data_IF_956748915357
#
_entry.id   IF_956748915357
#
_cell.length_a   1.000
_cell.length_b   1.000
_cell.length_c   1.000
_cell.angle_alpha   90.00
_cell.angle_beta   90.00
_cell.angle_gamma   90.00
#
_symmetry.space_group_name_H-M   'P 1'
#
loop_
_entity.id
_entity.type
_entity.pdbx_description
1 polymer ?
#
# COMPACT_ATOMS: atom_id res chain seq x y z
N UNK A 1 10.09 5.19 -13.82
CA UNK A 1 9.20 4.33 -13.60
C UNK A 1 8.06 4.85 -12.87
N UNK A 2 6.84 4.07 -13.41
CA UNK A 2 6.00 4.64 -12.73
C UNK A 2 5.17 3.13 -11.93
N UNK A 3 5.63 3.18 -10.52
CA UNK A 3 4.38 2.35 -9.93
C UNK A 3 2.37 2.39 -9.72
N UNK A 4 2.23 1.53 -9.86
CA UNK A 4 0.85 1.00 -9.95
C UNK A 4 0.14 -0.37 -9.07
N UNK A 5 -0.84 0.40 -8.40
CA UNK A 5 -1.77 -0.11 -7.56
C UNK A 5 -2.67 -0.12 -7.88
N UNK A 6 -3.16 -1.58 -7.59
CA UNK A 6 -4.53 -2.00 -8.06
C UNK A 6 -4.88 -3.42 -7.72
N UNK A 7 -6.44 -3.95 -7.47
CA UNK A 7 -6.88 -5.12 -7.22
C UNK A 7 -7.95 -5.53 -7.87
N UNK A 8 -7.73 -7.04 -7.96
CA UNK A 8 -8.68 -7.79 -8.55
C UNK A 8 -9.62 -8.02 -7.57
N UNK A 9 -11.07 -8.11 -7.81
CA UNK A 9 -12.22 -8.38 -6.84
C UNK A 9 -13.06 -9.28 -7.55
N UNK A 10 -13.36 -10.33 -7.04
CA UNK A 10 -14.20 -11.14 -7.76
C UNK A 10 -15.06 -11.98 -7.29
N UNK A 11 -16.74 -12.05 -6.98
CA UNK A 11 -17.42 -13.12 -6.18
C UNK A 11 -16.89 -14.30 -6.44
N UNK A 12 -16.74 -15.24 -4.95
CA UNK A 12 -16.83 -16.46 -4.86
C UNK A 12 -17.81 -17.36 -4.97
N UNK A 13 -17.67 -18.71 -5.37
CA UNK A 13 -18.67 -19.35 -5.18
C UNK A 13 -19.04 -19.93 -3.87
N UNK A 14 -20.32 -19.40 -3.69
CA UNK A 14 -20.50 -19.93 -1.69
C UNK A 14 -20.00 -21.30 -1.86
N UNK A 15 -20.14 -22.26 -2.23
CA UNK A 15 -20.00 -23.69 -2.05
C UNK A 15 -18.89 -23.97 -1.79
N UNK A 16 -18.04 -23.24 -2.49
CA UNK A 16 -16.35 -23.58 -2.83
C UNK A 16 -15.56 -23.17 -2.37
N UNK A 17 -15.75 -21.84 -1.34
CA UNK A 17 -15.50 -21.20 -0.27
C UNK A 17 -14.22 -22.00 0.43
N UNK A 18 -14.85 -22.90 0.88
CA UNK A 18 -13.78 -23.99 1.47
C UNK A 18 -12.35 -24.69 0.69
N UNK A 19 -13.06 -24.58 -0.08
CA UNK A 19 -12.09 -25.26 -1.34
C UNK A 19 -10.82 -24.74 -1.38
N UNK A 20 -11.33 -23.09 -2.00
CA UNK A 20 -10.55 -21.93 -1.92
C UNK A 20 -9.47 -21.69 -0.79
N UNK A 21 -9.82 -21.64 0.44
CA UNK A 21 -9.26 -21.92 1.37
C UNK A 21 -8.59 -22.72 1.43
N UNK A 22 -8.33 -23.67 1.41
CA UNK A 22 -7.31 -25.12 1.28
C UNK A 22 -6.01 -24.60 -0.22
N UNK A 23 -6.57 -24.09 -0.88
CA UNK A 23 -5.95 -23.81 -2.71
C UNK A 23 -5.20 -22.70 -1.56
N UNK A 24 -5.43 -21.60 -1.36
CA UNK A 24 -4.91 -20.35 -0.47
C UNK A 24 -3.87 -20.82 0.77
N UNK A 25 -4.20 -21.90 1.76
CA UNK A 25 -3.59 -22.23 2.36
C UNK A 25 -2.23 -22.35 2.02
N UNK A 26 -2.19 -23.81 1.22
CA UNK A 26 -1.46 -24.70 0.30
C UNK A 26 -0.08 -23.28 -0.23
N UNK A 27 -0.80 -22.41 -0.86
CA UNK A 27 0.00 -21.36 -1.37
C UNK A 27 0.92 -20.83 -0.42
N UNK A 28 -0.03 -20.18 0.59
CA UNK A 28 0.63 -19.18 2.00
C UNK A 28 1.66 -20.37 2.73
N UNK A 29 1.95 -21.50 2.23
CA UNK A 29 2.68 -22.29 2.74
C UNK A 29 4.31 -22.27 2.40
N UNK A 30 3.98 -22.53 1.03
CA UNK A 30 5.28 -22.14 0.23
C UNK A 30 5.02 -20.83 -0.39
N UNK A 31 4.78 -19.48 -0.41
CA UNK A 31 5.15 -18.14 -0.69
C UNK A 31 6.38 -18.07 -1.86
N UNK A 32 7.11 -18.27 -1.59
CA UNK A 32 8.54 -18.24 -2.40
C UNK A 32 8.70 -18.35 -3.71
N UNK A 33 8.05 -20.46 -3.74
CA UNK A 33 8.85 -21.12 -4.88
C UNK A 33 7.60 -21.85 -5.11
N UNK A 34 6.20 -21.77 -4.46
CA UNK A 34 4.99 -22.12 -5.24
C UNK A 34 4.86 -22.73 -6.56
N UNK A 35 4.78 -24.09 -6.77
CA UNK A 35 4.97 -24.07 -8.05
C UNK A 35 4.20 -23.76 -9.16
N UNK A 36 2.89 -23.50 -8.84
CA UNK A 36 1.51 -22.66 -9.22
C UNK A 36 1.82 -21.20 -9.17
N UNK A 37 2.13 -20.58 -8.24
CA UNK A 37 1.88 -19.17 -8.27
C UNK A 37 3.67 -18.59 -7.49
N UNK A 38 4.78 -18.96 -8.12
CA UNK A 38 6.22 -18.10 -7.90
C UNK A 38 6.11 -17.05 -7.53
N UNK A 39 5.87 -15.91 -6.65
CA UNK A 39 5.86 -14.68 -6.28
C UNK A 39 7.04 -13.98 -6.75
N UNK A 40 8.29 -14.39 -6.07
CA UNK A 40 9.60 -14.44 -6.22
C UNK A 40 10.26 -14.24 -7.91
N UNK A 41 9.20 -15.01 -9.04
CA UNK A 41 9.56 -15.13 -10.08
C UNK A 41 8.84 -13.75 -10.81
N UNK A 42 8.57 -13.23 -10.03
CA UNK A 42 7.55 -12.12 -10.67
C UNK A 42 8.66 -10.58 -10.16
N UNK A 43 9.35 -10.61 -10.94
CA UNK A 43 10.60 -9.56 -10.75
C UNK A 43 9.93 -8.04 -10.35
N UNK A 44 8.73 -7.58 -10.63
CA UNK A 44 8.49 -6.20 -10.87
C UNK A 44 6.78 -6.16 -9.44
N UNK A 45 7.16 -7.18 -8.89
CA UNK A 45 6.14 -7.09 -7.71
C UNK A 45 6.50 -6.79 -6.39
N UNK A 46 6.19 -5.41 -5.83
CA UNK A 46 6.44 -5.20 -4.56
C UNK A 46 5.56 -6.16 -3.12
N UNK A 47 4.42 -5.93 -3.52
CA UNK A 47 3.55 -6.49 -2.56
C UNK A 47 2.26 -7.11 -3.23
N UNK A 48 1.66 -8.51 -2.56
CA UNK A 48 0.70 -9.18 -2.71
C UNK A 48 -0.23 -9.69 -1.71
N UNK A 49 -1.26 -9.97 -1.98
CA UNK A 49 -2.20 -10.26 -0.83
C UNK A 49 -3.29 -11.18 -1.40
N UNK A 50 -3.82 -12.27 -1.59
CA UNK A 50 -4.61 -12.67 -1.35
C UNK A 50 -6.07 -12.96 -0.06
N UNK A 51 -7.28 -12.44 -0.39
CA UNK A 51 -8.05 -11.89 0.91
C UNK A 51 -9.65 -12.32 0.84
N UNK A 52 -10.12 -13.47 1.63
CA UNK A 52 -11.52 -13.96 1.09
C UNK A 52 -12.02 -13.00 2.15
N UNK A 53 -13.05 -12.35 1.60
CA UNK A 53 -14.55 -11.32 2.63
C UNK A 53 -15.54 -11.99 2.39
N UNK A 54 -15.56 -12.12 4.11
CA UNK A 54 -17.36 -12.59 3.69
C UNK A 54 -18.22 -12.02 4.46
N UNK A 55 -19.48 -11.79 3.69
CA UNK A 55 -20.58 -10.47 3.92
C UNK A 55 -21.71 -10.95 3.47
N UNK A 56 -22.46 -11.13 4.62
CA UNK A 56 -24.18 -11.63 4.73
C UNK A 56 -24.68 -11.11 3.91
N UNK A 57 -24.87 -9.96 2.87
CA UNK A 57 -25.29 -9.34 2.28
C UNK A 57 -25.08 -9.41 1.10
N UNK A 58 -23.77 -9.40 0.24
CA UNK A 58 -22.77 -9.77 -0.79
C UNK A 58 -22.39 -11.13 -1.37
N UNK A 59 -22.37 -11.69 -0.40
CA UNK A 59 -21.90 -12.69 -0.38
C UNK A 59 -20.13 -13.18 -0.19
N UNK A 60 -19.28 -14.32 -0.72
CA UNK A 60 -17.60 -14.30 -0.40
C UNK A 60 -17.76 -13.38 -1.40
N UNK A 61 -15.94 -13.12 -1.36
CA UNK A 61 -15.28 -11.90 -2.38
C UNK A 61 -13.99 -12.59 -2.27
N UNK A 62 -13.02 -12.71 -3.62
CA UNK A 62 -11.90 -12.58 -3.14
C UNK A 62 -11.35 -11.29 -3.77
N UNK A 63 -10.18 -10.88 -3.39
CA UNK A 63 -9.46 -9.90 -3.40
C UNK A 63 -8.19 -10.29 -3.55
N UNK A 64 -7.45 -9.69 -4.58
CA UNK A 64 -6.03 -10.01 -4.93
C UNK A 64 -5.64 -8.54 -5.35
N UNK A 65 -4.88 -8.33 -4.21
CA UNK A 65 -3.68 -7.04 -4.63
C UNK A 65 -2.46 -7.04 -5.10
N UNK A 66 -2.78 -5.80 -5.93
CA UNK A 66 -1.15 -5.88 -6.69
C UNK A 66 -0.43 -4.75 -6.55
N UNK A 67 0.84 -4.68 -6.22
CA UNK A 67 1.51 -3.04 -5.61
C UNK A 67 2.37 -3.57 -6.61
N UNK A 68 2.86 -3.07 -7.89
CA UNK A 68 3.46 -3.42 -8.64
C UNK A 68 4.25 -2.84 -9.73
N UNK A 69 5.78 -2.76 -9.77
CA UNK A 69 6.02 -1.57 -11.08
C UNK A 69 5.31 -1.59 -12.37
N UNK A 70 5.44 -1.03 -13.60
CA UNK A 70 4.67 -1.34 -14.93
C UNK A 70 3.15 -1.00 -14.44
N UNK A 71 2.49 -1.49 -15.48
CA UNK A 71 1.14 -1.02 -15.99
C UNK A 71 0.21 -2.34 -15.31
N UNK A 72 -1.09 -1.76 -15.20
CA UNK A 72 -1.94 -3.42 -14.75
C UNK A 72 -1.65 -4.33 -15.90
N UNK A 73 -1.57 -3.95 -17.18
CA UNK A 73 -2.00 -5.19 -18.22
C UNK A 73 -0.32 -5.45 -18.69
N UNK A 74 0.05 -5.11 -18.68
CA UNK A 74 1.71 -6.21 -18.15
C UNK A 74 2.02 -6.66 -17.47
N UNK A 75 1.73 -6.30 -16.19
CA UNK A 75 1.99 -7.03 -14.72
C UNK A 75 0.68 -8.18 -15.40
N UNK A 76 -0.86 -8.31 -15.79
CA UNK A 76 -1.62 -9.38 -16.13
C UNK A 76 -0.68 -10.29 -17.14
N UNK A 77 -0.16 -9.38 -18.14
CA UNK A 77 0.62 -10.58 -19.37
C UNK A 77 2.03 -11.60 -18.71
N UNK A 78 2.69 -10.52 -17.73
CA UNK A 78 3.37 -11.82 -16.44
C UNK A 78 2.59 -12.86 -15.58
N UNK A 79 1.70 -12.06 -15.19
CA UNK A 79 1.06 -13.27 -14.23
C UNK A 79 0.72 -14.77 -15.60
N UNK A 80 -0.20 -14.24 -16.55
CA UNK A 80 -0.62 -15.12 -17.43
C UNK A 80 0.74 -16.45 -17.61
N UNK A 81 1.61 -15.24 -17.88
CA UNK A 81 2.98 -16.19 -18.40
C UNK A 81 3.52 -17.36 -17.31
N UNK A 82 3.55 -16.72 -16.35
CA UNK A 82 4.16 -17.39 -14.83
C UNK A 82 3.69 -17.84 -14.04
N UNK A 83 1.91 -17.96 -13.92
CA UNK A 83 1.43 -18.31 -12.77
C UNK A 83 -0.11 -18.77 -13.26
N UNK A 84 -0.44 -18.77 -14.82
CA UNK A 84 -1.28 -19.13 -14.76
C UNK A 84 -2.22 -20.63 -14.48
N UNK A 85 -1.53 -21.82 -13.94
CA UNK A 85 -1.87 -22.75 -12.83
C UNK A 85 -2.62 -22.09 -11.66
N UNK A 86 -1.97 -21.22 -10.91
CA UNK A 86 -2.30 -20.87 -9.83
C UNK A 86 -3.40 -19.95 -9.87
N UNK A 87 -2.97 -18.86 -10.73
CA UNK A 87 -4.83 -18.13 -11.27
C UNK A 87 -5.61 -19.35 -11.56
N UNK A 88 -5.39 -19.99 -12.59
CA UNK A 88 -6.77 -21.21 -12.64
C UNK A 88 -6.88 -21.77 -11.83
N UNK A 89 -6.24 -22.47 -10.75
CA UNK A 89 -6.99 -22.93 -9.25
C UNK A 89 -7.87 -22.24 -8.78
N UNK A 90 -6.93 -20.69 -8.52
CA UNK A 90 -7.86 -20.24 -7.48
C UNK A 90 -9.76 -19.65 -8.17
N UNK A 91 -9.15 -18.76 -8.91
CA UNK A 91 -10.38 -18.55 -9.97
C UNK A 91 -11.82 -19.63 -10.47
N UNK A 92 -10.83 -21.00 -10.58
CA UNK A 92 -11.78 -22.04 -10.54
C UNK A 92 -12.65 -21.93 -9.86
N UNK A 93 -12.72 -21.40 -8.54
CA UNK A 93 -13.64 -20.99 -7.50
C UNK A 93 -14.63 -20.26 -7.26
N UNK A 94 -14.53 -18.90 -8.91
CA UNK A 94 -15.33 -17.80 -8.18
C UNK A 94 -16.10 -17.65 -9.05
N UNK A 95 -17.15 -17.30 -9.16
CA UNK A 95 -18.14 -16.98 -10.20
C UNK A 95 -18.30 -16.40 -11.14
N UNK A 96 -18.64 -16.85 -12.58
CA UNK A 96 -18.39 -16.15 -14.01
C UNK A 96 -17.04 -16.11 -14.85
N UNK A 97 -16.17 -17.04 -13.76
CA UNK A 97 -14.89 -17.92 -14.43
C UNK A 97 -15.15 -18.97 -15.44
N UNK A 98 -14.71 -18.50 -16.61
CA UNK A 98 -15.30 -19.46 -17.52
C UNK A 98 -13.99 -19.84 -18.80
N UNK A 99 -12.66 -19.42 -18.33
CA UNK A 99 -11.19 -19.98 -18.96
C UNK A 99 -11.09 -21.61 -19.28
N UNK A 100 -11.05 -22.34 -20.02
CA UNK A 100 -11.04 -23.99 -20.07
C UNK A 100 -9.97 -24.61 -19.96
N UNK A 101 -9.02 -23.84 -19.34
CA UNK A 101 -7.80 -24.48 -18.56
C UNK A 101 -6.76 -23.47 -18.12
N UNK A 102 -5.82 -23.93 -17.39
CA UNK A 102 -4.02 -23.26 -17.13
C UNK A 102 -3.28 -22.45 -18.21
N UNK A 103 -3.81 -23.09 -19.62
CA UNK A 103 -3.24 -23.08 -20.91
C UNK A 103 -4.13 -21.38 -21.55
N UNK A 104 -4.94 -21.60 -20.76
CA UNK A 104 -6.34 -20.31 -21.46
C UNK A 104 -6.12 -19.08 -21.05
N UNK A 105 -4.43 -18.71 -21.29
CA UNK A 105 -3.75 -17.58 -20.44
C UNK A 105 -4.92 -16.00 -21.05
N UNK A 106 -5.79 -16.16 -22.37
CA UNK A 106 -6.80 -15.32 -22.84
C UNK A 106 -7.90 -14.67 -21.92
N UNK A 107 -8.59 -16.34 -21.72
CA UNK A 107 -9.28 -16.26 -20.99
C UNK A 107 -9.42 -15.41 -19.62
N UNK A 108 -8.19 -16.19 -18.86
CA UNK A 108 -7.96 -16.09 -17.29
C UNK A 108 -7.72 -14.37 -17.52
N UNK A 109 -6.80 -13.63 -18.96
CA UNK A 109 -6.68 -12.85 -18.79
C UNK A 109 -7.84 -11.30 -19.10
N UNK A 110 -8.88 -12.07 -19.47
CA UNK A 110 -10.18 -11.05 -19.79
C UNK A 110 -11.10 -11.31 -18.89
N UNK A 111 -11.08 -12.27 -17.83
CA UNK A 111 -11.99 -12.62 -16.79
C UNK A 111 -11.10 -11.87 -15.06
N UNK A 112 -9.88 -11.29 -15.44
CA UNK A 112 -9.07 -10.76 -14.71
C UNK A 112 -9.70 -9.07 -15.17
N UNK A 113 -9.69 -8.80 -16.29
CA UNK A 113 -9.29 -7.43 -16.62
C UNK A 113 -10.87 -6.77 -16.69
N UNK A 114 -11.75 -7.79 -16.63
CA UNK A 114 -13.29 -7.57 -16.32
C UNK A 114 -12.94 -7.21 -14.49
N UNK A 115 -12.84 -7.58 -13.72
CA UNK A 115 -12.72 -7.94 -12.07
C UNK A 115 -11.72 -6.63 -11.82
N UNK A 116 -11.06 -5.68 -12.97
CA UNK A 116 -9.77 -4.64 -12.49
C UNK A 116 -10.32 -3.99 -11.75
N UNK A 117 -10.30 -3.50 -10.26
CA UNK A 117 -10.34 -2.37 -9.48
C UNK A 117 -9.74 -0.99 -9.30
N UNK A 118 -9.65 -0.28 -9.96
CA UNK A 118 -8.34 0.70 -9.86
C UNK A 118 -8.87 1.58 -8.10
N UNK A 119 -7.80 2.26 -6.90
CA UNK A 119 -8.14 3.00 -6.14
C UNK A 119 -8.68 4.52 -6.69
N UNK A 120 -9.64 4.64 -5.90
CA UNK A 120 -10.06 6.15 -5.95
C UNK A 120 -9.05 7.09 -5.06
N UNK A 121 -8.35 6.70 -4.26
CA UNK A 121 -6.98 7.04 -3.56
C UNK A 121 -5.98 5.94 -3.02
N UNK A 122 -4.54 6.51 -3.22
CA UNK A 122 -3.47 5.36 -2.78
C UNK A 122 -2.25 6.44 -2.57
N UNK A 123 -1.27 5.57 -1.61
CA UNK A 123 0.10 6.35 -1.04
C UNK A 123 0.88 4.77 -1.59
N UNK A 124 1.84 5.90 -2.17
CA UNK A 124 3.28 4.75 -2.04
C UNK A 124 4.43 5.57 -1.07
N UNK A 125 5.02 5.16 -0.35
CA UNK A 125 5.77 5.47 0.41
C UNK A 125 7.20 5.92 -0.34
N UNK A 126 7.97 5.17 -0.94
CA UNK A 126 9.37 4.88 -1.09
C UNK A 126 8.25 5.44 -3.23
N UNK A 127 7.93 6.00 -3.02
CA UNK A 127 7.57 6.46 -4.16
C UNK A 127 8.79 6.50 -5.54
N UNK A 128 9.15 6.24 -6.79
CA UNK A 128 9.95 6.30 -7.88
C UNK A 128 11.22 5.22 -7.63
N UNK A 129 10.92 4.26 -6.59
CA UNK A 129 11.87 3.32 -6.60
C UNK A 129 11.39 1.92 -6.57
N UNK A 130 11.77 1.11 -7.59
CA UNK A 130 11.78 -0.10 -8.23
C UNK A 130 11.67 -1.14 -7.33
N UNK A 131 10.90 -2.54 -6.94
CA UNK A 131 11.27 -3.81 -6.67
C UNK A 131 12.43 -4.24 -6.57
N UNK A 132 13.15 -3.77 -7.79
CA UNK A 132 14.50 -4.48 -8.24
C UNK A 132 15.59 -3.54 -7.08
N UNK A 133 15.43 -2.04 -7.68
CA UNK A 133 16.16 -1.19 -7.17
C UNK A 133 16.15 -1.85 -5.82
N UNK A 134 15.55 -1.21 -4.91
CA UNK A 134 14.83 -2.01 -3.71
C UNK A 134 16.26 -2.94 -3.02
N UNK A 135 15.69 -4.28 -3.67
CA UNK A 135 16.91 -5.36 -3.89
C UNK A 135 18.07 -4.94 -3.41
N UNK A 136 18.61 -3.99 -4.99
CA UNK A 136 19.85 -3.79 -5.35
C UNK A 136 20.38 -2.89 -4.15
N UNK A 137 19.54 -2.08 -4.11
CA UNK A 137 20.13 -1.02 -2.66
C UNK A 137 20.31 -1.69 -1.28
N UNK A 138 19.28 -2.75 -1.44
CA UNK A 138 19.79 -3.27 0.55
C UNK A 138 21.30 -4.50 0.24
N UNK A 139 21.10 -5.23 -1.06
CA UNK A 139 22.05 -6.33 -1.27
C UNK A 139 23.91 -5.13 -1.26
N UNK A 140 24.15 -3.88 -1.72
CA UNK A 140 24.74 -2.88 -1.52
C UNK A 140 24.58 -3.00 -0.17
N UNK A 141 24.12 -2.33 0.47
CA UNK A 141 24.17 -1.60 2.05
C UNK A 141 24.80 -3.18 2.64
N UNK A 142 24.40 -4.42 2.57
CA UNK A 142 24.53 -5.75 3.45
C UNK A 142 26.06 -5.81 2.86
N UNK A 143 26.35 -5.66 2.13
CA UNK A 143 27.82 -5.80 1.43
C UNK A 143 29.10 -4.96 1.43
N UNK A 144 28.59 -3.49 1.91
CA UNK A 144 29.62 -2.79 2.22
C UNK A 144 29.44 -2.82 3.95
N UNK A 145 28.47 -3.22 4.78
CA UNK A 145 28.73 -3.66 5.94
C UNK A 145 29.45 -4.42 6.36
N UNK A 146 29.52 -5.86 5.78
CA UNK A 146 30.43 -6.89 5.78
C UNK A 146 31.67 -6.36 5.85
N UNK A 147 32.50 -5.85 4.23
CA UNK A 147 33.46 -4.94 4.22
C UNK A 147 33.56 -3.88 5.27
N UNK A 148 32.61 -2.73 6.24
CA UNK A 148 33.26 -2.08 6.70
C UNK A 148 33.48 -2.73 8.41
N UNK A 149 32.86 -3.73 8.38
CA UNK A 149 33.39 -4.90 9.71
C UNK A 149 34.51 -5.42 9.49
N UNK A 150 35.01 -6.17 8.32
CA UNK A 150 36.14 -6.38 8.22
C UNK A 150 37.39 -5.50 8.23
N UNK A 151 36.88 -4.12 7.64
CA UNK A 151 38.02 -2.85 8.10
C UNK A 151 38.51 -2.52 9.03
N UNK A 152 37.61 -2.59 9.82
CA UNK A 152 37.09 -2.41 11.40
C UNK A 152 38.13 -3.54 11.95
N UNK A 153 38.19 -4.30 12.21
CA UNK A 153 38.33 -5.86 12.31
C UNK A 153 40.12 -5.49 12.14
N UNK A 154 40.40 -5.34 10.98
CA UNK A 154 41.51 -4.90 10.61
C UNK A 154 42.41 -3.82 10.68
N UNK A 155 42.34 -2.94 11.50
CA UNK A 155 42.56 -1.72 11.39
C UNK A 155 43.09 -1.33 12.38
N UNK A 156 44.68 -0.92 12.45
CA UNK A 156 45.39 -0.97 13.80
C UNK A 156 45.44 0.41 14.39
N UNK A 157 43.98 1.26 13.67
CA UNK A 157 44.06 2.83 14.65
C UNK A 157 42.87 3.23 13.85
N UNK A 158 42.03 4.51 14.19
CA UNK A 158 41.19 5.16 13.67
C UNK A 158 41.20 5.68 11.94
N UNK A 159 41.04 5.21 10.98
CA UNK A 159 41.30 6.04 9.79
C UNK A 159 40.35 7.07 9.39
N UNK A 160 40.50 8.22 9.17
CA UNK A 160 39.80 9.50 8.56
C UNK A 160 38.40 8.95 8.10
N UNK A 161 37.59 9.38 8.11
CA UNK A 161 36.13 9.29 7.74
C UNK A 161 36.61 9.41 5.92
N UNK A 162 37.16 10.33 5.34
CA UNK A 162 37.24 10.24 4.09
C UNK A 162 38.24 8.78 3.45
N UNK A 163 39.24 8.31 4.17
CA UNK A 163 39.60 7.20 3.97
C UNK A 163 39.10 6.14 4.04
N UNK A 164 38.37 5.84 4.71
CA UNK A 164 36.61 4.62 5.10
C UNK A 164 36.33 4.79 3.74
N UNK A 165 35.28 5.87 3.34
CA UNK A 165 34.37 6.15 2.31
C UNK A 165 35.24 5.73 1.02
N UNK A 166 36.68 6.46 0.68
CA UNK A 166 37.41 6.18 -0.59
C UNK A 166 38.14 4.33 -0.81
N UNK A 167 37.91 3.55 0.23
CA UNK A 167 37.81 2.21 0.30
C UNK A 167 36.30 1.56 -0.06
N UNK A 168 35.23 2.17 0.82
CA UNK A 168 33.88 1.56 0.52
C UNK A 168 33.76 1.91 -1.15
N UNK A 169 34.21 2.69 -1.64
CA UNK A 169 33.57 3.31 -3.28
C UNK A 169 34.57 2.35 -4.25
N UNK A 170 36.00 2.30 -3.76
CA UNK A 170 36.41 1.49 -4.66
C UNK A 170 36.20 -0.30 -4.05
N UNK A 171 35.48 -0.89 -3.61
CA UNK A 171 35.06 -2.37 -2.96
C UNK A 171 34.02 -2.45 -3.67
N UNK A 172 33.08 -0.94 -3.79
CA UNK A 172 31.84 -1.38 -4.87
C UNK A 172 32.16 -1.33 -6.10
N UNK A 173 33.35 -0.78 -6.67
CA UNK A 173 33.65 -0.58 -8.27
C UNK A 173 34.12 -1.78 -8.34
N UNK A 174 34.59 -2.65 -7.44
CA UNK A 174 35.46 -3.77 -7.52
C UNK A 174 34.27 -5.33 -7.56
N UNK A 175 33.16 -5.03 -7.46
CA UNK A 175 31.76 -5.56 -7.35
C UNK A 175 31.35 -5.64 -8.58
N UNK A 176 31.30 -7.07 -9.05
CA UNK A 176 30.73 -7.20 -10.13
C UNK A 176 29.41 -7.07 -10.86
N UNK A 177 28.88 -6.72 -11.67
CA UNK A 177 28.03 -5.38 -11.96
C UNK A 177 27.02 -3.98 -11.40
N UNK A 178 28.19 -3.55 -10.65
CA UNK A 178 28.07 -1.92 -9.87
C UNK A 178 27.87 -1.05 -10.72
N UNK A 179 27.29 -1.43 -11.87
CA UNK A 179 27.21 -0.13 -12.73
C UNK A 179 26.36 0.83 -12.71
N UNK A 180 25.00 -0.22 -12.16
CA UNK A 180 23.84 1.02 -11.61
C UNK A 180 23.78 1.46 -10.54
N UNK A 181 25.14 1.17 -9.69
CA UNK A 181 25.26 1.96 -8.91
C UNK A 181 25.74 3.38 -8.59
N UNK A 182 26.44 3.58 -10.10
CA UNK A 182 26.89 4.76 -10.04
C UNK A 182 25.76 6.01 -11.07
N UNK A 183 24.72 5.85 -11.55
CA UNK A 183 23.49 6.21 -12.05
C UNK A 183 22.50 6.49 -11.40
N UNK A 184 22.98 7.89 -11.25
CA UNK A 184 21.71 8.51 -9.93
C UNK A 184 20.20 9.04 -10.95
N UNK A 185 19.87 8.03 -11.84
CA UNK A 185 18.42 8.94 -12.21
C UNK A 185 17.24 9.59 -11.36
N UNK A 186 16.68 10.39 -11.45
CA UNK A 186 15.75 11.39 -10.99
C UNK A 186 14.80 10.13 -10.93
N UNK A 187 14.32 10.33 -9.26
CA UNK A 187 13.02 9.05 -8.69
C UNK A 187 11.70 10.00 -9.92
N UNK A 188 11.51 11.08 -10.38
CA UNK A 188 10.25 11.27 -11.15
C UNK A 188 10.60 12.64 -12.13
N UNK A 189 10.58 12.22 -13.27
CA UNK A 189 9.88 12.51 -14.30
C UNK A 189 9.90 14.41 -13.93
N UNK A 190 10.12 15.43 -14.61
CA UNK A 190 9.80 16.66 -14.61
C UNK A 190 8.29 16.74 -15.10
N UNK A 191 7.62 16.45 -15.62
CA UNK A 191 6.28 16.56 -16.04
C UNK A 191 5.46 16.02 -14.86
N UNK A 192 5.93 14.38 -14.30
CA UNK A 192 5.18 13.62 -12.88
C UNK A 192 5.16 14.64 -12.27
N UNK A 193 6.03 15.50 -11.50
CA UNK A 193 6.41 16.61 -10.45
C UNK A 193 5.14 17.40 -10.83
N UNK A 194 5.12 18.00 -11.69
CA UNK A 194 4.35 19.50 -12.18
C UNK A 194 3.33 19.40 -12.50
N UNK A 195 2.74 17.64 -13.14
CA UNK A 195 1.38 17.92 -13.76
C UNK A 195 -0.26 17.85 -12.22
N UNK A 196 0.41 17.02 -11.30
CA UNK A 196 -0.48 17.19 -10.39
C UNK A 196 -1.02 18.74 -9.79
N UNK A 197 -0.06 19.94 -9.77
CA UNK A 197 -0.04 21.02 -9.13
C UNK A 197 -1.35 21.81 -10.24
N UNK A 198 -0.38 21.49 -11.68
CA UNK A 198 -1.80 21.65 -13.01
C UNK A 198 -3.47 21.76 -12.54
N UNK A 199 -3.54 20.26 -12.07
CA UNK A 199 -4.28 19.87 -11.87
C UNK A 199 -5.31 20.56 -10.68
N UNK A 200 -4.39 20.67 -9.35
CA UNK A 200 -4.50 21.28 -8.48
C UNK A 200 -5.09 23.04 -9.25
N UNK A 201 -4.59 23.71 -9.76
CA UNK A 201 -4.58 25.15 -10.06
C UNK A 201 -6.05 24.95 -11.06
N UNK A 202 -5.69 24.11 -11.65
CA UNK A 202 -7.11 24.17 -12.77
C UNK A 202 -8.21 24.09 -11.83
N UNK A 203 -8.46 22.59 -10.81
CA UNK A 203 -9.42 22.89 -9.90
C UNK A 203 -9.79 24.02 -9.11
N UNK A 204 -8.48 24.86 -8.13
CA UNK A 204 -9.12 26.06 -7.54
C UNK A 204 -9.42 26.91 -8.67
N UNK A 205 -9.03 27.17 -9.67
CA UNK A 205 -9.53 28.31 -10.57
C UNK A 205 -11.06 27.96 -10.73
N UNK A 206 -11.40 26.85 -11.22
CA UNK A 206 -12.67 26.57 -11.08
C UNK A 206 -13.73 26.90 -10.11
N UNK A 207 -12.95 26.14 -8.86
CA UNK A 207 -13.72 26.61 -7.59
C UNK A 207 -13.75 28.05 -7.27
N UNK A 208 -13.10 29.19 -8.13
CA UNK A 208 -13.02 30.72 -7.83
C UNK A 208 -14.10 30.60 -8.83
N UNK A 209 -14.11 30.41 -10.21
CA UNK A 209 -14.79 31.00 -11.01
C UNK A 209 -16.61 30.22 -10.58
N UNK A 210 -16.72 29.86 -9.82
CA UNK A 210 -18.26 28.99 -9.69
C UNK A 210 -18.68 29.35 -7.97
N UNK A 211 -17.45 30.08 -7.76
CA UNK A 211 -17.63 30.53 -5.54
C UNK A 211 -19.48 31.14 -5.37
N UNK A 212 -19.95 31.68 -6.28
CA UNK A 212 -21.70 32.41 -6.07
C UNK A 212 -22.50 31.07 -6.01
N UNK A 213 -22.15 30.19 -6.92
CA UNK A 213 -23.14 28.90 -6.74
C UNK A 213 -22.74 27.78 -5.54
N UNK A 214 -21.22 27.64 -5.87
CA UNK A 214 -20.71 26.47 -4.59
C UNK A 214 -20.26 26.93 -3.44
N UNK A 215 -20.57 28.40 -2.95
CA UNK A 215 -21.22 28.59 -1.13
C UNK A 215 -22.56 28.35 -0.92
N UNK A 216 -23.61 28.81 -2.06
CA UNK A 216 -24.76 28.16 -1.01
C UNK A 216 -24.96 26.48 -0.87
N UNK A 217 -23.96 26.18 -1.78
CA UNK A 217 -23.89 24.77 -2.18
C UNK A 217 -23.47 23.97 -0.96
N UNK A 218 -21.95 24.55 -0.49
CA UNK A 218 -21.58 24.26 0.87
C UNK A 218 -22.10 24.70 1.77
N UNK A 219 -23.27 25.77 2.37
CA UNK A 219 -23.65 25.71 3.28
C UNK A 219 -25.03 24.50 3.17
N UNK A 220 -25.86 24.06 2.70
CA UNK A 220 -26.73 23.22 2.27
C UNK A 220 -26.21 22.08 2.64
N UNK A 221 -24.47 21.68 2.32
CA UNK A 221 -23.81 20.62 2.13
C UNK A 221 -23.71 20.50 3.70
N UNK A 222 -23.18 21.58 4.41
CA UNK A 222 -22.64 21.33 5.82
C UNK A 222 -23.71 21.42 7.07
N UNK A 223 -24.90 21.83 6.30
CA UNK A 223 -26.19 21.65 7.38
C UNK A 223 -26.74 20.21 7.12
N UNK A 224 -26.27 19.99 6.32
CA UNK A 224 -27.01 18.35 5.68
C UNK A 224 -25.89 17.56 6.25
N UNK A 225 -24.82 17.84 6.35
CA UNK A 225 -23.96 17.37 6.94
C UNK A 225 -24.22 16.54 8.28
N UNK A 226 -24.44 18.01 8.88
CA UNK A 226 -24.33 18.21 10.79
C UNK A 226 -25.38 17.38 11.01
N UNK A 227 -26.37 17.43 10.42
CA UNK A 227 -27.79 17.34 10.96
C UNK A 227 -27.52 15.39 10.70
N UNK A 228 -26.99 14.75 9.63
CA UNK A 228 -26.69 13.61 9.83
C UNK A 228 -25.32 13.65 10.81
N UNK A 229 -24.24 13.67 10.90
CA UNK A 229 -23.62 13.56 11.76
C UNK A 229 -24.11 13.09 13.23
N UNK A 230 -25.31 14.08 13.35
CA UNK A 230 -26.22 13.65 15.05
C UNK A 230 -26.58 13.00 15.52
N UNK A 231 -27.73 12.30 13.81
CA UNK A 231 -28.32 11.13 13.67
C UNK A 231 -27.61 9.79 13.97
N UNK A 232 -26.65 9.74 12.50
CA UNK A 232 -26.57 8.97 12.37
C UNK A 232 -26.32 7.52 14.00
N UNK A 233 -26.41 6.27 13.63
CA UNK A 233 -26.51 5.49 14.60
C UNK A 233 -25.33 5.04 14.68
N UNK A 234 -24.49 4.87 16.26
CA UNK A 234 -23.14 4.51 16.41
C UNK A 234 -23.31 3.10 17.42
N UNK A 235 -23.41 2.15 17.15
CA UNK A 235 -23.33 0.56 17.68
C UNK A 235 -22.20 0.41 18.14
N UNK A 236 -21.85 -0.16 19.53
CA UNK A 236 -20.97 -1.01 20.35
C UNK A 236 -20.32 -1.82 19.54
N UNK A 237 -19.01 -1.53 19.08
CA UNK A 237 -18.31 -3.19 18.12
C UNK A 237 -18.68 -4.06 19.58
N UNK A 238 -19.39 -5.38 19.30
CA UNK A 238 -18.68 -6.38 19.66
C UNK A 238 -17.72 -7.16 19.51
N UNK A 239 -16.73 -7.30 20.31
CA UNK A 239 -15.48 -8.39 20.54
C UNK A 239 -15.48 -9.51 20.39
N UNK A 240 -15.15 -10.07 18.92
CA UNK A 240 -15.01 -11.66 19.06
C UNK A 240 -13.40 -11.46 19.27
N UNK A 241 -13.30 -12.93 20.49
CA UNK A 241 -12.18 -13.19 20.77
C UNK A 241 -11.26 -13.76 20.05
N UNK A 242 -12.36 -15.27 19.26
CA UNK A 242 -11.25 -15.86 18.71
C UNK A 242 -11.42 -14.86 17.14
N UNK A 243 -12.03 -14.37 16.51
CA UNK A 243 -11.69 -13.34 15.53
C UNK A 243 -10.44 -12.94 15.80
N UNK A 244 -9.95 -12.00 16.88
CA UNK A 244 -8.97 -11.41 17.30
C UNK A 244 -7.64 -12.30 17.36
N UNK A 245 -8.14 -13.17 17.98
CA UNK A 245 -7.04 -14.08 18.14
C UNK A 245 -6.35 -14.54 16.42
N UNK A 246 -7.37 -14.83 15.65
CA UNK A 246 -6.87 -15.25 14.28
C UNK A 246 -6.27 -14.50 13.65
N UNK A 247 -6.85 -12.83 13.80
CA UNK A 247 -5.95 -12.22 13.13
C UNK A 247 -4.14 -12.08 13.58
N UNK A 248 -4.51 -11.66 15.13
CA UNK A 248 -3.25 -11.48 15.33
C UNK A 248 -2.13 -12.63 15.49
N UNK A 249 -2.66 -13.65 15.68
CA UNK A 249 -1.74 -15.29 14.83
C UNK A 249 -1.25 -14.87 13.15
N UNK A 250 -1.63 -14.12 12.57
CA UNK A 250 -1.07 -13.92 11.39
C UNK A 250 -0.67 -12.15 11.08
N UNK A 251 -0.19 -11.72 12.22
CA UNK A 251 0.34 -10.52 12.43
C UNK A 251 1.83 -10.91 12.91
N UNK A 252 3.31 -9.77 12.88
CA UNK A 252 4.19 -9.55 13.34
C UNK A 252 5.34 -10.47 13.34
N UNK A 253 5.30 -11.53 12.20
CA UNK A 253 6.12 -12.90 11.45
C UNK A 253 7.16 -11.81 10.82
N UNK A 254 7.37 -10.59 10.16
CA UNK A 254 8.45 -10.19 9.33
C UNK A 254 8.36 -8.59 10.22
N UNK A 255 9.69 -7.75 9.64
CA UNK A 255 9.11 -6.50 9.72
C UNK A 255 7.87 -5.43 9.45
N UNK A 256 7.39 -6.43 8.66
CA UNK A 256 6.20 -5.56 8.23
C UNK A 256 4.90 -6.18 8.94
N UNK A 257 3.92 -5.18 8.17
CA UNK A 257 2.45 -6.42 8.04
C UNK A 257 1.65 -5.55 6.97
N UNK A 258 0.66 -6.29 6.67
CA UNK A 258 -0.38 -6.72 5.79
C UNK A 258 -1.86 -6.11 6.61
N UNK A 259 -2.51 -5.14 6.34
CA UNK A 259 -4.22 -5.26 6.43
C UNK A 259 -5.41 -4.66 5.54
N UNK A 260 -6.14 -5.68 5.69
CA UNK A 260 -7.12 -5.20 4.61
C UNK A 260 -8.65 -5.53 5.44
N UNK A 261 -9.54 -4.69 5.49
CA UNK A 261 -10.14 -3.96 5.68
C UNK A 261 -11.96 -3.39 5.07
N UNK A 262 -12.66 -4.05 5.19
CA UNK A 262 -14.05 -3.26 4.16
C UNK A 262 -15.05 -2.49 5.11
N UNK A 263 -15.55 -1.52 4.44
CA UNK A 263 -16.44 -0.99 5.37
C UNK A 263 -17.59 -1.09 4.49
N UNK A 264 -18.61 -0.77 5.12
CA UNK A 264 -20.03 -0.33 4.56
C UNK A 264 -20.43 0.93 4.67
N UNK A 265 -20.70 1.61 3.35
CA UNK A 265 -20.68 3.24 3.29
C UNK A 265 -22.00 3.30 3.70
N UNK A 266 -21.99 4.74 4.63
CA UNK A 266 -23.26 5.15 5.24
C UNK A 266 -24.95 5.20 4.07
N UNK A 267 -25.63 4.91 4.25
CA UNK A 267 -26.72 5.06 3.19
C UNK A 267 -27.49 6.19 2.40
N UNK A 268 -27.27 6.39 1.51
CA UNK A 268 -28.29 7.54 0.61
C UNK A 268 -26.98 8.20 -0.49
N UNK A 269 -27.40 8.13 -1.59
CA UNK A 269 -26.74 9.25 -1.98
C UNK A 269 -25.37 10.34 -1.87
N UNK A 270 -26.14 10.89 -0.48
CA UNK A 270 -25.20 12.01 -0.18
C UNK A 270 -23.92 11.60 0.15
N UNK A 271 -23.74 10.34 1.36
CA UNK A 271 -22.30 9.48 1.77
C UNK A 271 -22.09 9.20 1.05
N UNK A 272 -22.69 8.71 -0.12
CA UNK A 272 -21.76 7.75 -1.73
C UNK A 272 -20.93 9.06 -2.34
N UNK A 273 -21.31 9.77 -2.42
CA UNK A 273 -21.00 11.48 -3.47
C UNK A 273 -19.86 12.35 -2.11
N UNK A 274 -20.72 12.32 -1.46
CA UNK A 274 -18.97 12.82 -0.11
C UNK A 274 -18.31 11.81 -0.20
N UNK A 275 -17.96 10.40 0.11
CA UNK A 275 -16.82 9.83 0.13
C UNK A 275 -16.10 9.91 -1.06
N UNK A 276 -16.99 10.26 -2.11
CA UNK A 276 -16.18 10.00 -3.58
C UNK A 276 -15.18 11.24 -4.26
N UNK A 277 -16.13 12.29 -3.61
CA UNK A 277 -15.23 13.74 -3.64
C UNK A 277 -13.80 13.40 -2.19
N UNK A 278 -14.28 13.24 -1.48
CA UNK A 278 -13.09 13.03 -0.32
C UNK A 278 -12.00 12.17 -0.90
N UNK A 279 -11.97 11.16 -1.17
CA UNK A 279 -11.25 10.72 -1.97
C UNK A 279 -10.45 11.21 -3.04
N UNK A 280 -11.11 11.53 -3.93
CA UNK A 280 -10.49 12.32 -5.03
C UNK A 280 -9.79 13.68 -4.55
N UNK A 281 -10.19 14.63 -3.75
CA UNK A 281 -9.03 15.12 -3.04
C UNK A 281 -8.60 14.61 -2.37
N UNK A 282 -8.38 13.69 -1.81
CA UNK A 282 -7.31 13.10 -0.76
C UNK A 282 -6.12 12.68 -1.74
N UNK A 283 -6.28 12.07 -2.78
CA UNK A 283 -6.00 11.58 -3.94
C UNK A 283 -4.99 12.52 -4.59
N UNK A 284 -5.62 13.59 -5.10
CA UNK A 284 -5.07 15.03 -5.62
C UNK A 284 -4.42 15.61 -4.78
N UNK A 285 -4.46 15.40 -3.66
CA UNK A 285 -3.66 16.62 -2.43
C UNK A 285 -2.54 15.50 -2.25
N UNK A 286 -2.21 14.28 -1.97
CA UNK A 286 -1.53 13.30 -1.98
C UNK A 286 -0.18 13.11 -3.20
N UNK A 287 -0.78 13.67 -4.54
CA UNK A 287 0.12 13.20 -5.78
C UNK A 287 1.09 14.76 -5.93
N UNK A 288 0.45 15.97 -5.02
CA UNK A 288 1.47 17.19 -5.11
C UNK A 288 2.41 17.64 -3.74
N UNK A 289 1.50 16.51 -2.51
CA UNK A 289 2.76 16.41 -1.43
C UNK A 289 3.79 15.56 -1.78
N UNK A 290 4.43 15.75 -2.68
CA UNK A 290 5.94 15.30 -3.32
C UNK A 290 7.04 14.73 -1.49
N UNK A 291 7.00 13.95 -1.43
CA UNK A 291 8.25 13.14 -0.17
C UNK A 291 8.11 11.59 -0.41
N UNK A 292 6.74 11.12 -0.67
CA UNK A 292 6.21 9.48 -0.08
C UNK A 292 5.69 9.79 1.32
N UNK A 293 5.33 10.60 1.73
CA UNK A 293 4.98 11.08 2.92
C UNK A 293 3.52 11.48 3.09
N UNK A 294 2.47 10.61 3.04
CA UNK A 294 1.13 10.25 4.25
C UNK A 294 1.50 11.65 5.05
N UNK A 295 1.01 12.68 5.28
CA UNK A 295 0.95 13.39 6.08
C UNK A 295 2.02 13.21 7.56
N UNK A 296 3.17 12.50 7.39
CA UNK A 296 4.44 12.52 7.89
C UNK A 296 4.59 11.10 8.34
N UNK A 297 3.21 10.12 7.85
CA UNK A 297 3.99 8.64 8.76
C UNK A 297 4.77 7.92 7.66
N UNK A 298 5.66 7.61 7.77
CA UNK A 298 6.71 7.19 8.02
C UNK A 298 7.56 5.74 7.88
N UNK A 299 6.39 4.67 7.97
CA UNK A 299 5.48 2.97 8.20
C UNK A 299 4.88 2.89 7.24
N UNK A 300 4.64 3.73 5.97
CA UNK A 300 4.06 2.95 5.31
C UNK A 300 4.08 2.75 4.14
N UNK A 301 4.40 1.74 3.24
CA UNK A 301 4.22 0.88 1.95
C UNK A 301 4.03 1.37 0.75
N UNK A 302 2.42 0.58 1.15
CA UNK A 302 1.36 1.09 -0.17
C UNK A 302 0.38 1.00 0.92
N UNK A 303 -0.84 1.94 0.59
CA UNK A 303 -1.97 1.75 1.07
C UNK A 303 -2.63 2.61 0.21
N UNK A 304 -4.22 1.84 -0.47
CA UNK A 304 -5.05 1.86 -1.59
C UNK A 304 -6.49 2.03 -0.82
N UNK A 305 -7.57 2.75 -1.25
CA UNK A 305 -8.92 2.95 -0.93
C UNK A 305 -9.51 2.66 -2.64
N UNK A 306 -10.51 1.48 -2.73
CA UNK A 306 -11.09 1.84 -4.00
C UNK A 306 -12.65 0.99 -2.86
N UNK A 307 -13.44 1.62 -4.09
CA UNK A 307 -15.52 1.95 -4.01
C UNK A 307 -15.54 0.83 -4.96
N UNK A 308 -16.10 0.02 -4.32
CA UNK A 308 -16.63 -1.62 -4.92
C UNK A 308 -18.23 -1.50 -4.46
N UNK A 309 -18.74 -2.33 -5.32
CA UNK A 309 -20.06 -2.94 -5.31
C UNK A 309 -21.22 -1.20 -5.75
N UNK A 310 -20.78 -0.73 -6.85
CA UNK A 310 -21.24 0.84 -7.04
C UNK A 310 -21.19 1.86 -5.42
N UNK A 311 -19.90 1.80 -4.66
CA UNK A 311 -19.21 2.37 -3.96
C UNK A 311 -20.54 2.42 -2.86
N UNK A 312 -21.18 1.36 -2.50
CA UNK A 312 -21.52 0.66 -1.12
C UNK A 312 -20.74 0.23 -0.31
N UNK A 313 -19.30 0.14 -0.87
CA UNK A 313 -18.62 -0.62 0.16
C UNK A 313 -17.11 0.32 -0.19
N UNK A 314 -16.60 0.71 1.02
CA UNK A 314 -15.16 1.21 0.73
C UNK A 314 -14.32 -0.19 1.23
N UNK A 315 -12.86 -0.64 0.26
CA UNK A 315 -12.13 -1.56 0.49
C UNK A 315 -11.15 -0.74 1.12
N UNK A 316 -10.46 -1.37 1.62
CA UNK A 316 -9.10 -0.40 2.31
C UNK A 316 -8.02 -1.35 2.58
N UNK A 317 -6.63 -1.39 1.77
CA UNK A 317 -5.43 -2.48 1.82
C UNK A 317 -4.57 -1.12 2.30
N UNK A 318 -3.62 -1.81 3.26
CA UNK A 318 -2.77 -1.58 3.50
C UNK A 318 -1.44 -2.17 3.73
N UNK A 319 -0.36 -2.15 3.21
CA UNK A 319 1.34 -2.52 4.15
C UNK A 319 1.97 -1.64 4.51
N UNK A 320 2.61 -2.21 5.71
CA UNK A 320 2.93 -0.79 6.74
C UNK A 320 4.19 -1.93 7.63
N UNK A 321 5.24 -0.92 8.46
CA UNK A 321 6.17 -1.48 9.47
C UNK A 321 5.35 -1.48 10.75
N UNK A 322 6.17 -2.73 11.48
CA UNK A 322 5.69 -2.44 12.66
C UNK A 322 4.15 -3.35 12.87
N UNK A 323 3.84 -2.82 14.39
CA UNK A 323 2.28 -3.85 14.67
C UNK A 323 0.92 -3.27 14.18
N UNK A 324 0.31 -3.60 14.36
CA UNK A 324 -1.04 -3.25 14.17
C UNK A 324 -1.27 -1.96 14.90
N UNK A 325 -0.93 -2.16 16.17
CA UNK A 325 -1.39 -1.17 17.37
C UNK A 325 -0.62 0.03 16.82
N UNK A 326 0.63 0.27 16.94
CA UNK A 326 1.65 0.88 16.68
C UNK A 326 1.62 1.84 15.41
N UNK A 327 0.60 0.81 14.21
CA UNK A 327 0.20 1.49 12.99
C UNK A 327 -0.40 2.53 13.20
N UNK A 328 -1.66 2.18 13.46
CA UNK A 328 -2.89 2.72 14.05
C UNK A 328 -2.73 3.85 15.34
N UNK A 329 -1.99 3.59 15.93
CA UNK A 329 -1.50 5.16 16.69
C UNK A 329 -0.95 5.90 15.73
N UNK A 330 -0.40 5.92 15.29
CA UNK A 330 0.71 6.64 14.44
C UNK A 330 -0.36 7.42 13.52
N UNK A 331 -1.66 6.79 12.56
CA UNK A 331 -2.37 6.82 11.62
C UNK A 331 -3.66 7.95 13.07
N UNK A 332 -3.74 7.90 14.14
CA UNK A 332 -4.48 8.80 15.01
C UNK A 332 -3.54 10.04 15.28
N UNK A 333 -2.56 9.65 15.43
CA UNK A 333 -1.59 10.77 15.79
C UNK A 333 -1.38 12.13 14.48
N UNK A 334 -0.55 11.34 13.49
CA UNK A 334 -0.59 12.02 12.25
C UNK A 334 -1.47 12.50 11.12
N UNK A 335 -2.21 11.28 11.17
CA UNK A 335 -3.24 11.48 9.39
C UNK A 335 -4.85 11.26 10.20
N UNK A 336 -4.77 11.81 11.58
CA UNK A 336 -6.22 11.61 11.85
C UNK A 336 -7.79 12.50 11.30
N UNK A 337 -7.45 13.77 10.85
CA UNK A 337 -8.09 14.59 9.90
C UNK A 337 -8.54 13.91 8.78
N UNK A 338 -7.34 13.01 7.86
CA UNK A 338 -7.56 12.40 7.07
C UNK A 338 -8.00 11.02 6.69
N UNK A 339 -8.13 10.70 7.82
CA UNK A 339 -8.96 9.18 8.39
C UNK A 339 -9.95 9.42 8.56
N UNK A 340 -10.45 10.13 9.33
CA UNK A 340 -11.69 10.82 10.02
C UNK A 340 -12.85 11.39 9.01
N UNK A 341 -11.85 12.15 7.51
CA UNK A 341 -12.72 12.75 6.05
C UNK A 341 -13.29 11.45 5.56
N UNK A 342 -12.44 10.15 5.78
CA UNK A 342 -12.74 8.85 4.54
C UNK A 342 -13.98 8.49 5.52
N UNK A 343 -13.24 7.79 6.67
CA UNK A 343 -14.75 6.38 7.31
C UNK A 343 -15.50 7.43 8.25
N UNK A 344 -15.54 8.79 8.07
CA UNK A 344 -16.88 9.04 8.62
C UNK A 344 -18.18 8.96 7.99
N UNK A 345 -18.03 8.83 6.80
CA UNK A 345 -19.07 7.88 5.67
C UNK A 345 -19.12 6.40 5.96
N UNK A 346 -18.32 5.72 6.63
CA UNK A 346 -18.88 4.58 6.61
C UNK A 346 -19.70 3.81 7.92
N UNK A 347 -20.16 3.20 7.86
CA UNK A 347 -21.11 2.65 8.92
C UNK A 347 -20.50 2.04 10.24
N UNK A 348 -20.85 2.40 12.05
CA UNK A 348 -20.37 2.36 12.94
C UNK A 348 -19.28 3.37 13.19
N UNK A 349 -18.36 4.18 12.10
CA UNK A 349 -17.55 5.01 12.64
C UNK A 349 -17.96 5.88 13.82
N UNK A 350 -16.89 6.31 14.77
CA UNK A 350 -17.06 7.17 15.44
C UNK A 350 -17.56 8.60 15.44
N UNK A 351 -18.19 9.52 15.99
CA UNK A 351 -18.83 10.74 16.15
C UNK A 351 -18.32 11.39 15.55
N UNK A 352 -18.34 11.99 14.47
CA UNK A 352 -17.45 13.18 13.62
C UNK A 352 -18.31 14.48 13.77
N UNK A 353 -17.20 15.68 13.82
CA UNK A 353 -17.84 17.20 13.71
C UNK A 353 -17.39 17.30 12.44
N UNK A 354 -18.28 18.15 11.36
CA UNK A 354 -17.77 18.77 10.07
C UNK A 354 -16.91 17.92 9.25
N UNK A 355 -17.17 16.78 9.13
CA UNK A 355 -16.32 15.35 8.13
C UNK A 355 -14.84 15.15 8.72
N UNK A 356 -14.35 16.24 9.30
CA UNK A 356 -13.01 15.77 10.01
C UNK A 356 -12.84 15.39 11.15
N UNK A 357 -13.52 16.59 12.15
CA UNK A 357 -13.06 16.64 13.91
C UNK A 357 -13.62 15.25 14.44
N UNK A 358 -12.35 15.12 15.51
CA UNK A 358 -13.19 13.82 16.31
C UNK A 358 -13.24 12.93 15.58
N UNK A 359 -14.10 11.63 15.25
CA UNK A 359 -13.44 10.50 14.69
C UNK A 359 -12.74 9.82 14.92
N UNK A 360 -11.76 9.32 14.49
CA UNK A 360 -10.82 8.76 14.73
C UNK A 360 -9.96 9.19 16.19
N UNK A 361 -9.75 10.63 16.91
CA UNK A 361 -9.51 10.92 18.08
C UNK A 361 -10.00 9.72 19.02
N UNK A 362 -11.39 9.28 18.65
CA UNK A 362 -11.78 8.44 19.91
C UNK A 362 -11.21 6.75 19.70
N UNK A 363 -10.10 6.72 19.98
CA UNK A 363 -8.84 5.40 19.70
C UNK A 363 -9.62 4.58 20.00
N UNK A 364 -10.52 4.39 21.29
CA UNK A 364 -11.43 2.52 21.59
C UNK A 364 -11.81 2.14 20.67
N UNK A 365 -12.72 3.50 20.24
CA UNK A 365 -13.83 2.84 19.28
C UNK A 365 -13.52 3.02 18.32
N UNK A 366 -12.08 3.75 16.95
CA UNK A 366 -11.94 3.69 16.16
C UNK A 366 -10.87 2.24 15.87
N UNK A 367 -10.06 1.94 16.95
CA UNK A 367 -9.26 0.32 17.35
C UNK A 367 -10.00 -0.26 16.65
N UNK A 368 -11.06 -0.54 17.52
CA UNK A 368 -12.58 -2.08 17.95
C UNK A 368 -13.38 -1.95 15.91
N UNK A 369 -13.72 -0.38 15.90
CA UNK A 369 -14.19 -0.80 14.43
C UNK A 369 -12.99 -1.41 13.34
N UNK A 370 -12.08 -0.66 13.04
CA UNK A 370 -10.72 -1.32 12.67
C UNK A 370 -10.46 -2.60 12.38
N UNK A 371 -10.90 -3.15 13.77
CA UNK A 371 -10.23 -4.87 14.14
C UNK A 371 -11.36 -5.49 13.82
N UNK A 372 -12.79 -4.97 13.86
CA UNK A 372 -14.34 -5.58 13.85
C UNK A 372 -14.57 -5.36 11.92
N UNK A 373 -13.51 -4.67 11.05
CA UNK A 373 -13.98 -4.23 9.72
C UNK A 373 -12.84 -5.38 9.14
N UNK A 374 -11.46 -5.66 9.60
CA UNK A 374 -10.30 -6.47 9.61
C UNK A 374 -10.88 -7.74 8.59
N UNK A 375 -10.57 -8.10 7.21
CA UNK A 375 -10.54 -9.78 7.10
C UNK A 375 -8.82 -10.49 7.16
N UNK A 376 -9.03 -11.64 7.82
CA UNK A 376 -7.91 -12.23 7.61
C UNK A 376 -6.93 -12.40 6.27
N UNK A 377 -6.04 -12.25 6.28
CA UNK A 377 -5.25 -12.13 5.05
C UNK A 377 -4.77 -13.70 4.91
N UNK A 378 -5.23 -14.37 3.73
CA UNK A 378 -5.24 -15.63 3.29
C UNK A 378 -3.46 -15.84 2.88
N UNK A 379 -2.81 -14.90 1.63
CA UNK A 379 -1.92 -15.17 1.31
C UNK A 379 -1.43 -13.59 1.53
N UNK A 380 -0.27 -13.11 2.10
CA UNK A 380 0.85 -12.25 2.12
C UNK A 380 2.13 -12.12 1.39
N UNK A 381 2.55 -11.56 0.43
CA UNK A 381 4.05 -11.21 -0.11
C UNK A 381 4.41 -9.94 0.08
N UNK A 382 5.76 -10.42 0.17
CA UNK A 382 6.67 -9.13 0.10
C UNK A 382 8.26 -9.32 -0.43
N UNK A 383 8.56 -8.45 -1.43
CA UNK A 383 9.85 -8.96 -2.66
C UNK A 383 10.38 -8.47 -1.74
N UNK A 384 10.31 -7.46 -0.05
CA UNK A 384 11.53 -6.98 1.03
C UNK A 384 11.04 -7.17 2.20
N UNK A 385 10.95 -8.18 2.84
CA UNK A 385 10.36 -8.79 4.08
C UNK A 385 11.04 -8.23 5.36
N UNK A 386 12.21 -7.80 4.82
CA UNK A 386 13.03 -7.37 6.06
C UNK A 386 13.32 -5.70 6.15
N UNK A 387 12.84 -5.13 5.02
CA UNK A 387 12.70 -3.61 4.85
C UNK A 387 11.87 -2.86 5.33
N UNK A 388 12.20 -1.74 6.55
CA UNK A 388 11.11 -1.19 7.00
C UNK A 388 11.31 0.19 5.71
N UNK A 389 10.34 1.59 5.47
CA UNK A 389 10.39 2.09 4.72
C UNK A 389 11.39 3.18 4.79
N UNK A 390 11.67 3.23 5.99
CA UNK A 390 12.87 3.98 6.63
C UNK A 390 14.37 3.43 5.79
N UNK A 391 14.36 2.35 6.17
CA UNK A 391 15.39 1.51 5.58
C UNK A 391 15.38 1.32 4.12
N UNK A 392 14.32 1.27 3.31
CA UNK A 392 14.43 1.45 2.20
C UNK A 392 14.98 3.17 1.76
N UNK A 393 14.59 4.28 2.47
CA UNK A 393 15.27 5.76 2.01
C UNK A 393 16.72 5.80 3.02
N UNK A 394 16.96 4.99 3.96
CA UNK A 394 18.70 4.76 4.10
C UNK A 394 19.67 3.94 3.13
N UNK A 395 18.87 3.24 2.61
CA UNK A 395 19.70 2.46 1.84
C UNK A 395 19.85 2.77 0.14
N UNK A 396 19.01 4.10 -0.06
CA UNK A 396 18.54 4.69 -1.40
C UNK A 396 19.67 5.62 -1.34
N UNK A 397 19.42 6.36 0.11
CA UNK A 397 20.40 7.43 0.70
C UNK A 397 22.44 7.21 0.94
N UNK A 398 22.31 6.26 1.05
CA UNK A 398 23.91 5.47 1.26
C UNK A 398 24.32 5.56 -0.76
N UNK A 399 23.63 5.15 -1.45
CA UNK A 399 23.94 4.67 -3.12
C UNK A 399 23.84 6.32 -3.69
N UNK A 400 22.72 7.22 -3.78
CA UNK A 400 22.71 8.33 -4.14
C UNK A 400 24.22 9.32 -3.45
N UNK A 401 24.12 9.53 -2.65
CA UNK A 401 25.59 9.74 -2.08
C UNK A 401 26.86 9.27 -2.26
N UNK A 402 27.16 7.93 -2.39
CA UNK A 402 28.56 7.29 -2.52
C UNK A 402 29.22 7.55 -3.19
N UNK A 403 28.77 8.51 -4.53
CA UNK A 403 30.01 9.04 -5.55
C UNK A 403 29.51 10.32 -5.84
N UNK A 404 28.94 10.77 -4.75
CA UNK A 404 28.60 12.57 -5.00
C UNK A 404 30.16 13.33 -3.96
N UNK A 405 29.97 14.22 -4.29
CA UNK A 405 31.18 15.35 -3.79
C UNK A 405 30.33 15.56 -2.30
N UNK A 406 31.09 15.00 -1.40
CA UNK A 406 31.14 15.06 -0.25
C UNK A 406 32.28 16.07 0.45
N UNK A 407 31.67 17.11 1.44
CA UNK A 407 32.88 17.70 2.81
C UNK A 407 32.98 16.31 3.17
N UNK A 408 34.52 17.00 4.87
CA UNK A 408 34.66 16.21 5.34
C UNK A 408 33.19 15.92 6.47
N UNK A 409 32.47 16.71 7.08
CA UNK A 409 31.06 16.36 7.92
C UNK A 409 29.97 15.73 7.23
N UNK A 410 30.29 16.44 6.01
CA UNK A 410 29.04 15.54 5.24
C UNK A 410 29.13 13.73 4.92
N UNK A 411 30.86 13.42 4.80
CA UNK A 411 31.40 12.24 4.48
C UNK A 411 30.93 11.46 6.08
N UNK A 412 31.30 12.00 7.07
CA UNK A 412 31.14 11.48 8.56
C UNK A 412 29.64 11.08 8.83
N UNK A 413 28.61 12.07 8.12
CA UNK A 413 27.22 11.70 8.72
C UNK A 413 26.77 10.58 7.30
N UNK A 414 27.10 10.78 6.07
CA UNK A 414 27.14 9.37 5.41
C UNK A 414 27.64 7.65 6.25
N UNK A 415 28.72 8.26 6.27
CA UNK A 415 29.28 6.64 7.20
C UNK A 415 28.40 6.22 8.67
N UNK A 416 27.47 7.32 9.12
CA UNK A 416 26.96 7.13 9.94
C UNK A 416 25.23 6.00 9.54
N UNK A 417 24.92 5.82 8.66
CA UNK A 417 23.98 5.28 7.88
C UNK A 417 24.23 3.74 7.75
N UNK A 418 25.31 3.68 8.42
CA UNK A 418 25.85 2.55 8.79
C UNK A 418 25.78 2.02 10.45
#
# INVERSE_FOLDING_TARGET
>A
MTQSVFTFVTKVNPERVQDLEIVLHEIAGNLTNHPDLPFTALAQLHFASLVIFHDDHYGPYLVFENNVDGTPEAHLEQLCRIASKGLHRIYAHCLGYDAQGAKDCDGIRAYLQKHLVRPNAYHIGNTGRSAEKIRQESALRDGIEVHLDELVAAASGAPSAGVIRRKIQDFVRALPGSEWATSCEPRMTVLGRFLPSVSLAELALAALLFLPVLLPAVIVFVLVLRQRENSDPVETVVFDREQIQRLASAEDHIVQNHMASLCYVKPGSFRRTTLKLVLYLTNLVARVSTNGKLSGLDSLHFAHWALIDDGRRLLFLTNYDGSWENYLDDFIDKAALGLTGIWSNTLNFPRTRFLVLGGARDEKRFKAIARKTQAYTNVWYSAYPNLTVKGIDNNSAIREDLYRSLGPAETKRWLQRF
#
